data_IF_680137073037
#
_entry.id   IF_680137073037
#
_cell.length_a   1.000
_cell.length_b   1.000
_cell.length_c   1.000
_cell.angle_alpha   90.00
_cell.angle_beta   90.00
_cell.angle_gamma   90.00
#
_symmetry.space_group_name_H-M   'P 1'
#
loop_
_entity.id
_entity.type
_entity.pdbx_description
1 polymer ?
#
# COMPACT_ATOMS: atom_id res chain seq x y z
N UNK A 1 23.90 25.03 -2.22
CA UNK A 1 23.38 24.84 -3.96
C UNK A 1 22.47 24.14 -4.38
N UNK A 2 21.98 24.59 -4.81
CA UNK A 2 20.57 24.83 -5.54
C UNK A 2 20.94 23.68 -6.28
N UNK A 3 19.71 22.78 -6.46
CA UNK A 3 19.30 22.02 -7.66
C UNK A 3 18.25 21.74 -7.67
N UNK A 4 17.22 22.90 -8.26
CA UNK A 4 16.00 23.31 -9.16
C UNK A 4 15.86 22.48 -10.50
N UNK A 5 15.54 21.81 -11.09
CA UNK A 5 15.71 21.10 -12.46
C UNK A 5 14.31 20.02 -12.02
N UNK A 6 13.44 20.30 -13.05
CA UNK A 6 12.68 20.35 -14.33
C UNK A 6 11.76 20.15 -14.56
N UNK A 7 10.58 21.23 -14.13
CA UNK A 7 9.60 20.94 -15.07
C UNK A 7 8.94 20.87 -16.16
N UNK A 8 8.64 19.89 -17.26
CA UNK A 8 8.80 19.94 -17.98
C UNK A 8 7.20 19.73 -18.88
N UNK A 9 6.53 20.61 -18.95
CA UNK A 9 4.68 21.11 -19.30
C UNK A 9 5.05 20.70 -20.61
N UNK A 10 4.23 19.43 -21.19
CA UNK A 10 4.10 19.10 -22.02
C UNK A 10 2.57 19.72 -22.44
N UNK A 11 2.38 20.38 -22.74
CA UNK A 11 0.85 20.40 -23.45
C UNK A 11 0.24 19.88 -24.73
N UNK A 12 -0.11 19.22 -25.19
CA UNK A 12 -0.88 18.52 -26.42
C UNK A 12 -2.38 19.11 -26.34
N UNK A 13 -2.10 19.50 -27.45
CA UNK A 13 -3.70 20.37 -27.64
C UNK A 13 -3.99 19.12 -29.14
N UNK A 14 -5.14 18.65 -29.02
CA UNK A 14 -5.69 18.04 -29.96
C UNK A 14 -6.71 18.62 -30.88
N UNK A 15 -7.14 18.83 -31.78
CA UNK A 15 -7.64 19.17 -32.56
C UNK A 15 -9.12 18.84 -32.95
N UNK A 16 -10.18 19.44 -32.72
CA UNK A 16 -11.36 18.96 -33.30
C UNK A 16 -11.67 18.92 -34.70
N UNK A 17 -11.77 17.43 -34.88
CA UNK A 17 -12.70 17.80 -36.37
C UNK A 17 -14.02 17.33 -35.74
N UNK A 18 -15.50 18.51 -36.15
CA UNK A 18 -16.91 18.15 -36.18
C UNK A 18 -17.21 17.18 -37.82
N UNK A 19 -17.90 16.21 -37.26
CA UNK A 19 -18.06 15.45 -38.97
C UNK A 19 -19.79 15.25 -38.56
N UNK A 20 -20.63 15.89 -39.03
CA UNK A 20 -21.89 15.97 -39.00
C UNK A 20 -22.25 14.90 -40.32
N UNK A 21 -23.34 13.87 -39.73
CA UNK A 21 -23.74 12.81 -40.75
C UNK A 21 -25.31 12.14 -39.84
N UNK A 22 -26.12 12.82 -40.50
CA UNK A 22 -27.59 12.80 -40.65
C UNK A 22 -27.53 11.45 -40.84
N UNK A 23 -28.44 10.70 -40.32
CA UNK A 23 -29.09 9.67 -41.09
C UNK A 23 -30.45 8.67 -40.19
N UNK A 24 -31.71 8.95 -39.73
CA UNK A 24 -32.83 8.11 -39.16
C UNK A 24 -32.63 7.00 -39.05
N UNK A 25 -32.52 6.16 -38.34
CA UNK A 25 -33.40 4.71 -38.05
C UNK A 25 -34.11 4.31 -36.71
N UNK A 26 -35.64 4.85 -36.89
CA UNK A 26 -36.27 3.98 -35.74
C UNK A 26 -36.42 2.26 -35.60
N UNK A 27 -35.08 2.22 -34.72
CA UNK A 27 -35.99 0.91 -34.64
C UNK A 27 -35.88 0.69 -32.69
N UNK A 28 -37.55 0.31 -32.67
CA UNK A 28 -37.22 0.06 -31.19
C UNK A 28 -36.99 -1.33 -30.85
N UNK A 29 -35.80 -1.40 -30.63
CA UNK A 29 -35.54 -2.47 -28.98
C UNK A 29 -35.65 -2.52 -27.98
N UNK A 30 -36.21 -2.90 -27.26
CA UNK A 30 -36.64 -3.14 -25.93
C UNK A 30 -35.37 -3.56 -25.89
N UNK A 31 -34.30 -3.27 -25.26
CA UNK A 31 -33.65 -4.14 -24.48
C UNK A 31 -33.69 -4.06 -22.91
N UNK A 32 -32.96 -5.38 -22.43
CA UNK A 32 -33.82 -5.80 -20.96
C UNK A 32 -32.75 -5.13 -20.43
N UNK A 33 -33.24 -4.06 -19.31
CA UNK A 33 -32.37 -3.38 -18.46
C UNK A 33 -31.26 -4.54 -17.44
N UNK A 34 -30.74 -4.85 -18.48
CA UNK A 34 -29.43 -5.23 -17.23
C UNK A 34 -28.69 -4.42 -16.20
N UNK A 35 -29.42 -4.42 -15.24
CA UNK A 35 -29.08 -3.62 -13.72
C UNK A 35 -27.25 -4.48 -13.47
N UNK A 36 -26.67 -4.18 -14.19
CA UNK A 36 -25.07 -4.12 -13.67
C UNK A 36 -25.25 -3.08 -12.45
N UNK A 37 -25.57 -4.43 -11.41
CA UNK A 37 -25.02 -4.21 -10.05
C UNK A 37 -23.23 -3.77 -9.87
N UNK A 38 -22.69 -2.52 -10.36
CA UNK A 38 -21.56 -2.01 -10.44
C UNK A 38 -21.33 -2.17 -8.49
N UNK A 39 -20.71 -3.93 -8.49
CA UNK A 39 -19.74 -3.98 -7.36
C UNK A 39 -18.48 -3.08 -7.36
N UNK A 40 -18.21 -2.10 -7.04
CA UNK A 40 -16.86 -1.47 -6.57
C UNK A 40 -16.59 -2.59 -5.59
N UNK A 41 -16.29 -3.42 -6.09
CA UNK A 41 -15.25 -4.03 -5.40
C UNK A 41 -13.87 -2.92 -5.31
N UNK A 42 -14.29 -2.37 -4.18
CA UNK A 42 -12.82 -1.95 -3.07
C UNK A 42 -11.86 -3.36 -3.40
N UNK A 43 -11.10 -2.64 -4.37
CA UNK A 43 -9.86 -3.63 -4.46
C UNK A 43 -8.72 -3.52 -3.08
N UNK A 44 -9.04 -4.02 -1.98
CA UNK A 44 -8.21 -3.94 -0.95
C UNK A 44 -7.11 -3.78 -1.15
N UNK A 45 -6.42 -3.25 -1.42
CA UNK A 45 -4.84 -3.59 -2.07
C UNK A 45 -4.33 -4.31 -0.88
N UNK A 46 -4.13 -5.55 -1.58
CA UNK A 46 -3.68 -6.40 -0.28
C UNK A 46 -2.15 -6.16 -0.52
N UNK A 47 -1.46 -5.10 0.66
CA UNK A 47 -0.30 -5.11 0.46
C UNK A 47 0.47 -6.38 0.86
N UNK A 48 1.81 -6.21 -0.04
CA UNK A 48 2.33 -8.12 -0.01
C UNK A 48 2.94 -8.18 1.65
N UNK A 49 2.78 -8.92 2.33
CA UNK A 49 2.83 -9.59 3.32
C UNK A 49 4.87 -9.53 3.49
N UNK A 50 5.36 -9.05 3.86
CA UNK A 50 7.22 -8.77 3.80
C UNK A 50 7.56 -9.55 5.35
N UNK A 51 8.38 -10.21 5.25
CA UNK A 51 9.37 -10.62 6.44
C UNK A 51 10.37 -9.61 6.47
N UNK A 52 10.56 -9.28 8.03
CA UNK A 52 11.11 -8.26 8.82
C UNK A 52 12.94 -9.00 9.88
N UNK A 53 13.61 -8.87 10.14
CA UNK A 53 14.36 -9.54 10.39
C UNK A 53 14.81 -8.66 11.45
N UNK A 54 15.02 -8.54 12.93
CA UNK A 54 15.40 -7.06 13.46
C UNK A 54 15.48 -8.06 14.83
N UNK A 55 15.33 -6.52 15.48
CA UNK A 55 15.52 -6.77 17.43
C UNK A 55 14.08 -5.42 17.49
N UNK A 56 13.59 -6.53 18.76
CA UNK A 56 12.53 -5.19 18.89
C UNK A 56 13.11 -4.76 20.43
N UNK A 57 13.25 -3.31 20.05
CA UNK A 57 13.18 -2.08 21.31
C UNK A 57 11.97 -1.36 21.99
N UNK A 58 11.98 -1.29 22.96
CA UNK A 58 11.42 -0.18 23.79
C UNK A 58 11.98 1.31 23.60
N UNK A 59 11.35 2.25 22.52
CA UNK A 59 11.41 3.11 22.48
C UNK A 59 10.16 4.42 22.93
N UNK A 60 10.66 5.38 24.31
CA UNK A 60 9.54 5.56 24.70
C UNK A 60 8.43 4.73 25.47
N UNK A 61 6.76 5.33 25.04
CA UNK A 61 6.19 3.75 25.48
C UNK A 61 5.48 3.13 24.30
N UNK A 62 6.09 2.96 23.34
CA UNK A 62 6.32 2.06 22.32
C UNK A 62 7.17 0.88 22.01
N UNK A 63 6.74 -0.34 20.84
CA UNK A 63 7.57 -1.11 20.94
C UNK A 63 8.43 -0.53 19.24
N UNK A 64 9.37 -0.66 19.03
CA UNK A 64 9.63 -0.86 17.73
C UNK A 64 10.77 -1.93 17.25
N UNK A 65 10.40 -1.75 15.90
CA UNK A 65 11.20 -2.97 15.15
C UNK A 65 12.61 -2.23 14.53
N UNK A 66 14.11 -2.33 15.05
CA UNK A 66 15.00 -2.09 14.59
C UNK A 66 15.63 -3.69 13.11
N UNK A 67 15.20 -3.08 12.00
CA UNK A 67 15.61 -4.08 11.14
C UNK A 67 17.15 -3.97 11.03
N UNK A 68 17.65 -5.30 11.14
CA UNK A 68 19.18 -5.45 10.89
C UNK A 68 19.55 -5.60 9.57
N UNK A 69 19.08 -5.69 8.86
CA UNK A 69 18.87 -5.74 7.01
C UNK A 69 19.46 -4.65 6.59
N UNK A 70 18.00 -3.58 6.97
CA UNK A 70 18.05 -2.16 6.10
C UNK A 70 18.66 -1.44 7.40
N UNK A 71 18.79 -1.18 8.30
CA UNK A 71 19.13 -0.53 9.37
C UNK A 71 17.41 1.06 9.69
N UNK A 72 16.63 0.27 8.87
CA UNK A 72 15.36 0.97 9.55
C UNK A 72 14.78 0.87 10.64
N UNK A 73 13.60 1.62 10.58
CA UNK A 73 12.79 1.54 12.16
C UNK A 73 11.51 1.32 12.05
N UNK A 74 10.66 0.16 12.68
CA UNK A 74 9.32 0.39 11.94
C UNK A 74 8.48 0.25 13.48
N UNK A 75 7.46 0.55 13.21
CA UNK A 75 6.62 0.83 14.84
C UNK A 75 5.44 -0.74 14.62
N UNK A 76 5.28 -1.19 15.53
CA UNK A 76 5.07 -2.55 15.50
C UNK A 76 3.31 -2.23 15.66
N UNK A 77 2.05 -2.53 15.27
CA UNK A 77 0.73 -2.27 15.72
C UNK A 77 0.38 -2.97 16.49
N UNK A 78 0.87 -4.37 16.95
CA UNK A 78 0.68 -4.99 18.20
C UNK A 78 1.64 -4.96 18.91
N UNK A 79 1.05 -3.74 20.05
CA UNK A 79 2.54 -3.38 20.94
C UNK A 79 2.69 -4.68 22.02
N UNK A 80 1.27 -5.38 22.38
CA UNK A 80 1.31 -6.67 23.12
C UNK A 80 2.04 -7.41 23.11
N UNK A 81 2.00 -8.11 21.72
CA UNK A 81 2.79 -8.96 21.19
C UNK A 81 4.43 -8.93 20.95
N UNK A 82 4.65 -7.14 20.92
CA UNK A 82 5.94 -6.68 20.86
C UNK A 82 6.45 -6.79 22.11
N UNK A 83 6.02 -6.47 23.14
CA UNK A 83 6.38 -6.56 24.40
C UNK A 83 7.07 -7.86 24.86
N UNK A 84 6.29 -8.90 24.83
CA UNK A 84 6.78 -10.28 24.34
C UNK A 84 7.88 -10.44 24.21
N UNK A 85 8.44 -9.99 23.07
CA UNK A 85 9.76 -9.76 22.23
C UNK A 85 10.45 -9.00 22.60
N UNK A 86 10.46 -8.02 23.64
CA UNK A 86 11.70 -6.48 23.76
C UNK A 86 12.64 -7.58 23.78
N UNK A 87 13.96 -6.82 23.47
CA UNK A 87 15.26 -6.80 23.29
C UNK A 87 15.92 -8.34 23.39
N UNK A 88 14.51 -8.63 21.87
CA UNK A 88 15.05 -10.44 21.60
C UNK A 88 15.16 -10.03 20.01
N UNK A 89 15.64 -10.97 18.72
CA UNK A 89 15.94 -10.73 17.77
C UNK A 89 14.43 -11.63 17.10
N UNK A 90 14.01 -11.07 16.52
CA UNK A 90 12.51 -11.80 15.74
C UNK A 90 13.11 -11.65 14.43
N UNK A 91 12.29 -12.14 13.49
CA UNK A 91 11.60 -12.49 12.16
C UNK A 91 9.89 -11.98 12.47
N UNK A 92 9.47 -10.85 11.96
CA UNK A 92 8.08 -10.32 12.30
C UNK A 92 7.90 -10.72 10.58
N UNK A 93 6.42 -10.99 10.41
CA UNK A 93 6.12 -11.09 8.91
C UNK A 93 5.02 -10.41 9.42
N UNK A 94 4.71 -9.74 8.23
CA UNK A 94 3.41 -8.74 8.33
C UNK A 94 3.66 -7.92 6.99
N UNK A 95 2.48 -7.11 6.85
CA UNK A 95 2.49 -6.09 6.00
C UNK A 95 3.11 -4.47 6.13
N UNK A 96 3.44 -3.98 5.57
CA UNK A 96 4.16 -2.88 5.67
C UNK A 96 3.51 -1.49 5.23
N UNK A 97 2.67 -0.48 6.40
CA UNK A 97 2.20 0.70 5.90
C UNK A 97 3.49 1.79 5.56
N UNK A 98 3.62 1.85 4.40
CA UNK A 98 4.56 3.15 4.03
C UNK A 98 4.20 4.72 4.72
N UNK A 99 2.39 4.81 5.06
CA UNK A 99 2.05 6.14 5.06
C UNK A 99 2.84 6.34 7.23
N UNK A 100 2.98 5.13 7.45
CA UNK A 100 3.14 5.13 9.12
C UNK A 100 4.21 4.85 9.40
N UNK A 101 5.40 3.87 7.98
CA UNK A 101 6.25 3.09 8.81
C UNK A 101 5.34 2.14 10.13
N UNK A 102 4.35 2.05 9.78
CA UNK A 102 3.95 0.67 10.52
C UNK A 102 3.95 -0.84 9.86
N UNK A 103 4.47 -1.94 10.96
CA UNK A 103 4.12 -3.18 10.72
C UNK A 103 2.55 -3.71 10.95
N UNK A 104 1.89 -4.21 10.40
CA UNK A 104 0.92 -5.05 10.61
C UNK A 104 1.38 -6.49 11.02
N UNK A 105 1.51 -7.05 12.18
CA UNK A 105 1.95 -8.11 12.57
C UNK A 105 0.91 -9.44 12.41
N UNK A 106 1.39 -10.10 11.25
CA UNK A 106 0.53 -11.52 11.21
C UNK A 106 1.16 -12.55 12.23
N UNK A 107 2.46 -12.56 12.51
CA UNK A 107 3.17 -13.83 12.82
C UNK A 107 4.76 -13.19 13.48
N UNK A 108 5.00 -13.60 14.57
CA UNK A 108 6.36 -13.46 15.07
C UNK A 108 7.13 -14.28 15.46
N UNK A 109 8.30 -14.14 15.00
CA UNK A 109 9.23 -15.76 15.84
C UNK A 109 10.30 -15.23 16.29
N UNK A 110 11.23 -15.52 17.42
CA UNK A 110 12.47 -15.39 17.94
C UNK A 110 13.26 -16.26 16.55
N UNK A 111 13.86 -14.95 17.02
CA UNK A 111 15.50 -16.19 16.09
C UNK A 111 16.00 -16.33 17.51
N UNK A 112 16.14 -17.98 17.35
CA UNK A 112 17.49 -18.35 18.11
C UNK A 112 18.60 -18.30 17.20
N UNK A 113 19.86 -17.05 17.89
CA UNK A 113 20.65 -17.10 17.14
C UNK A 113 21.71 -18.29 17.33
N UNK A 114 21.96 -18.85 16.03
CA UNK A 114 22.77 -20.32 15.89
C UNK A 114 24.36 -19.61 16.44
#
# INVERSE_FOLDING_TARGET
>A
MTNSRFFLRIICAAAFTVSMGSLSHAALAQSPAFVRSAHSQAQAQQQPVQKFQGTVVKSKDKYILQDKTSGATYQLDNQDKAKEFAGRDVKVTGTLDPSTNTIQISDIQVQSGQ
#
